data_IF_498607095182
#
_entry.id   IF_498607095182
#
_cell.length_a   1.000
_cell.length_b   1.000
_cell.length_c   1.000
_cell.angle_alpha   90.00
_cell.angle_beta   90.00
_cell.angle_gamma   90.00
#
_symmetry.space_group_name_H-M   'P 1'
#
loop_
_entity.id
_entity.type
_entity.pdbx_description
1 polymer ?
#
# COMPACT_ATOMS: atom_id res chain seq x y z
N UNK A 1 42.51 -17.31 -2.06
CA UNK A 1 41.51 -18.10 -0.64
C UNK A 1 40.71 -18.30 -1.24
N UNK A 2 40.06 -19.52 -1.98
CA UNK A 2 39.13 -20.02 -2.48
C UNK A 2 37.94 -20.40 -1.17
N UNK A 3 36.81 -19.54 -1.13
CA UNK A 3 35.89 -19.84 -0.39
C UNK A 3 35.14 -21.60 -0.57
N UNK A 4 35.20 -22.34 0.33
CA UNK A 4 34.41 -23.80 0.33
C UNK A 4 33.12 -23.56 -0.22
N UNK A 5 33.04 -24.82 -1.26
CA UNK A 5 31.20 -24.37 -1.39
C UNK A 5 29.97 -24.78 -0.76
N UNK A 6 30.60 -24.65 0.54
CA UNK A 6 29.24 -25.12 2.16
C UNK A 6 29.38 -23.64 2.49
N UNK A 7 30.53 -22.78 2.71
CA UNK A 7 30.32 -21.47 2.64
C UNK A 7 29.66 -20.23 2.03
N UNK A 8 29.63 -20.85 0.43
CA UNK A 8 29.12 -19.90 -0.58
C UNK A 8 27.44 -20.17 -0.30
N UNK A 9 26.87 -21.80 0.09
CA UNK A 9 25.76 -22.04 0.77
C UNK A 9 25.08 -20.58 1.73
N UNK A 10 25.69 -21.00 2.85
CA UNK A 10 25.52 -20.10 4.16
C UNK A 10 25.10 -18.56 3.87
N UNK A 11 26.31 -18.02 3.50
CA UNK A 11 26.08 -16.66 2.92
C UNK A 11 24.69 -16.39 2.13
N UNK A 12 24.21 -17.40 1.51
CA UNK A 12 23.12 -17.14 0.52
C UNK A 12 22.00 -17.20 1.18
N UNK A 13 21.95 -18.18 2.57
CA UNK A 13 21.00 -18.18 3.26
C UNK A 13 20.71 -17.23 4.48
N UNK A 14 21.57 -16.41 4.21
CA UNK A 14 21.79 -15.47 5.44
C UNK A 14 20.18 -13.85 5.57
N UNK A 15 20.18 -13.82 4.05
CA UNK A 15 19.06 -12.61 3.22
C UNK A 15 18.04 -13.05 3.46
N UNK A 16 16.80 -13.86 5.07
CA UNK A 16 16.06 -14.06 5.16
C UNK A 16 15.49 -12.90 5.83
N UNK A 17 15.00 -12.12 4.35
CA UNK A 17 14.11 -11.05 5.01
C UNK A 17 13.34 -10.80 6.20
N UNK A 18 13.19 -10.23 6.86
CA UNK A 18 11.88 -10.28 7.95
C UNK A 18 10.74 -9.89 7.26
N UNK A 19 9.52 -11.06 7.16
CA UNK A 19 8.05 -10.74 6.83
C UNK A 19 7.93 -8.99 7.55
N UNK A 20 7.72 -8.21 6.45
CA UNK A 20 7.09 -6.83 6.49
C UNK A 20 5.72 -7.07 6.35
N UNK A 21 4.91 -5.86 6.84
CA UNK A 21 3.75 -5.14 6.20
C UNK A 21 3.82 -5.11 4.88
N UNK A 22 2.86 -5.51 4.41
CA UNK A 22 2.63 -5.01 2.50
C UNK A 22 2.61 -3.39 2.93
N UNK A 23 3.51 -2.78 1.22
CA UNK A 23 3.60 -1.45 1.65
C UNK A 23 2.69 -0.76 1.71
N UNK A 24 1.85 -1.32 1.25
CA UNK A 24 -0.04 -1.06 0.65
C UNK A 24 -0.73 -0.87 2.28
N UNK A 25 -0.80 -1.38 3.02
CA UNK A 25 -1.07 -1.00 4.96
C UNK A 25 -0.46 0.12 4.85
N UNK A 26 0.79 0.19 4.55
CA UNK A 26 1.72 1.43 4.90
C UNK A 26 0.89 3.16 4.31
N UNK A 27 0.53 2.52 3.05
CA UNK A 27 0.37 3.55 2.21
C UNK A 27 -1.26 4.17 2.84
N UNK A 28 -2.03 3.27 3.24
CA UNK A 28 -3.48 3.49 3.47
C UNK A 28 -3.28 3.96 4.74
N UNK A 29 -2.45 3.91 5.71
CA UNK A 29 -1.81 4.64 7.01
C UNK A 29 -1.12 5.48 6.99
N UNK A 30 -0.98 6.30 6.20
CA UNK A 30 0.24 7.29 5.61
C UNK A 30 -1.18 8.49 5.05
N UNK A 31 -1.91 7.74 4.11
CA UNK A 31 -3.47 8.58 3.87
C UNK A 31 -4.33 8.77 4.77
N UNK A 32 -4.47 8.14 5.69
CA UNK A 32 -5.72 8.20 6.78
C UNK A 32 -4.23 9.56 8.07
N UNK A 33 -3.36 9.69 8.19
CA UNK A 33 -2.45 10.73 8.85
C UNK A 33 -2.57 12.06 8.18
N UNK A 34 -2.25 12.03 6.56
CA UNK A 34 -2.42 13.15 5.83
C UNK A 34 -4.22 13.63 5.56
N UNK A 35 -5.28 12.64 5.81
CA UNK A 35 -6.21 13.18 6.01
C UNK A 35 -6.74 13.75 7.43
N UNK A 36 -6.24 13.15 8.40
CA UNK A 36 -6.87 13.58 9.58
C UNK A 36 -5.96 15.00 9.75
N UNK A 37 -4.41 15.37 9.51
CA UNK A 37 -3.88 16.53 9.21
C UNK A 37 -4.75 17.65 8.58
N UNK A 38 -5.38 17.05 7.49
CA UNK A 38 -6.17 18.33 6.71
C UNK A 38 -7.60 18.42 6.95
N UNK A 39 -7.97 17.32 7.92
CA UNK A 39 -9.34 17.97 9.17
C UNK A 39 -8.95 18.54 10.24
N UNK A 40 -7.54 18.22 10.57
CA UNK A 40 -7.36 19.36 12.15
C UNK A 40 -6.76 20.91 11.80
N UNK A 41 -6.32 20.82 10.61
CA UNK A 41 -5.62 22.10 10.66
C UNK A 41 -6.41 22.61 9.89
N UNK A 42 -7.40 23.45 10.58
CA UNK A 42 -8.60 24.36 9.21
C UNK A 42 -7.59 25.86 8.86
N UNK A 43 -7.84 25.70 7.34
CA UNK A 43 -6.64 26.48 6.20
C UNK A 43 -5.68 25.77 5.84
N UNK A 44 -5.15 24.71 6.64
CA UNK A 44 -4.15 23.68 5.49
C UNK A 44 -5.06 23.38 4.08
N UNK A 45 -4.82 23.84 3.14
CA UNK A 45 -4.60 23.17 1.51
C UNK A 45 -4.28 22.25 1.14
N UNK A 46 -5.04 21.29 0.18
CA UNK A 46 -4.17 20.14 -0.33
C UNK A 46 -2.54 20.75 -0.93
N UNK A 47 -2.77 21.64 -1.51
CA UNK A 47 -1.70 22.27 -2.04
C UNK A 47 -0.63 22.63 -1.42
N UNK A 48 -0.55 23.52 0.16
CA UNK A 48 0.29 23.23 1.18
C UNK A 48 0.70 22.12 1.87
N UNK A 49 0.32 21.52 2.04
CA UNK A 49 -0.21 19.91 2.36
C UNK A 49 1.16 18.97 1.28
N UNK A 50 1.11 19.60 -0.21
CA UNK A 50 1.84 18.44 -0.94
C UNK A 50 2.90 19.61 -1.04
N UNK A 51 3.38 20.52 -0.44
CA UNK A 51 4.68 21.57 -0.75
C UNK A 51 5.46 21.29 0.43
N UNK A 52 4.71 21.00 1.37
CA UNK A 52 5.50 20.65 2.78
C UNK A 52 6.33 19.24 2.35
N UNK A 53 5.83 18.58 1.88
CA UNK A 53 5.83 17.30 1.68
C UNK A 53 6.74 16.76 0.30
N UNK A 54 7.16 18.45 -0.44
CA UNK A 54 8.52 18.37 -1.22
C UNK A 54 7.42 17.58 -2.57
N UNK A 55 5.99 16.77 -2.63
CA UNK A 55 5.43 16.14 -3.37
C UNK A 55 4.29 17.04 -4.33
N UNK A 56 4.12 16.57 -5.53
CA UNK A 56 2.82 17.33 -6.59
C UNK A 56 1.54 17.22 -5.99
N UNK A 57 1.06 18.02 -5.95
CA UNK A 57 -0.74 18.09 -5.26
C UNK A 57 -1.15 16.83 -5.65
N UNK A 58 -1.03 16.17 -6.96
CA UNK A 58 -1.19 15.46 -7.76
C UNK A 58 -1.41 14.18 -7.16
N UNK A 59 0.45 13.49 -6.84
CA UNK A 59 0.90 12.64 -5.95
C UNK A 59 0.07 12.53 -4.60
N UNK A 60 -0.42 13.77 -4.19
CA UNK A 60 -1.20 13.85 -2.91
C UNK A 60 -2.58 13.04 -2.92
N UNK A 61 -2.90 13.80 -3.82
CA UNK A 61 -4.60 13.35 -4.06
C UNK A 61 -4.64 11.39 -4.81
N UNK A 62 -3.65 11.61 -4.98
CA UNK A 62 -3.68 9.94 -5.45
C UNK A 62 -3.49 9.02 -3.80
N UNK A 63 -2.43 9.99 -2.84
CA UNK A 63 -2.49 9.21 -1.35
C UNK A 63 -3.73 8.91 -0.97
N UNK A 64 -4.40 10.07 -1.11
CA UNK A 64 -5.52 10.37 -0.32
C UNK A 64 -6.97 9.25 -0.94
N UNK A 65 -6.99 9.57 -2.38
CA UNK A 65 -8.00 8.42 -3.27
C UNK A 65 -8.15 6.68 -2.78
N UNK A 66 -6.99 6.40 -2.14
CA UNK A 66 -7.05 5.37 -1.26
C UNK A 66 -7.50 5.11 -0.32
N UNK A 67 -8.34 6.18 0.63
CA UNK A 67 -9.39 6.51 1.66
C UNK A 67 -10.88 6.19 0.82
N UNK A 68 -10.60 6.14 -0.37
CA UNK A 68 -11.94 5.79 -1.33
C UNK A 68 -11.98 4.65 -1.11
N UNK A 69 -11.49 3.52 -1.38
CA UNK A 69 -11.71 2.07 -1.65
C UNK A 69 -13.05 1.83 -0.44
N UNK A 70 -13.63 0.66 -0.98
CA UNK A 70 -14.80 0.33 0.18
C UNK A 70 -14.09 -0.03 1.51
N UNK A 71 -15.11 0.53 2.50
CA UNK A 71 -14.49 -0.05 4.23
C UNK A 71 -14.33 -1.20 4.17
N UNK A 72 -14.99 -2.66 3.40
CA UNK A 72 -14.55 -3.97 3.55
C UNK A 72 -13.11 -4.23 3.11
N UNK A 73 -12.55 -3.44 1.86
CA UNK A 73 -11.61 -4.03 1.28
C UNK A 73 -10.21 -3.22 2.06
N UNK A 74 -10.72 -1.44 2.59
CA UNK A 74 -9.72 -1.21 3.83
C UNK A 74 -9.34 -2.30 4.91
N UNK A 75 -10.23 -3.04 5.26
CA UNK A 75 -10.30 -3.52 6.17
C UNK A 75 -9.35 -5.30 6.19
N UNK A 76 -9.96 -5.79 4.79
CA UNK A 76 -8.95 -6.61 4.34
C UNK A 76 -7.63 -6.52 4.07
N UNK A 77 -7.52 -5.33 3.71
CA UNK A 77 -5.87 -4.98 3.52
C UNK A 77 -5.08 -4.84 4.75
N UNK A 78 -5.72 -3.99 5.81
CA UNK A 78 -5.59 -3.92 7.04
C UNK A 78 -5.24 -5.54 8.15
N UNK A 79 -5.49 -6.34 7.52
CA UNK A 79 -5.71 -8.00 7.79
C UNK A 79 -4.64 -8.34 7.29
N UNK A 80 -4.60 -8.43 6.50
CA UNK A 80 -3.01 -8.74 5.55
C UNK A 80 -1.77 -9.56 6.27
N UNK A 81 -1.46 -10.79 6.32
CA UNK A 81 -0.27 -10.85 7.27
C UNK A 81 0.77 -10.34 6.70
N UNK A 82 2.10 -9.89 7.45
CA UNK A 82 3.25 -9.66 6.76
C UNK A 82 3.38 -11.22 6.16
N UNK A 83 4.22 -10.56 4.69
CA UNK A 83 4.76 -11.13 3.69
C UNK A 83 6.28 -10.86 3.76
N UNK A 84 6.55 -12.46 3.58
CA UNK A 84 7.79 -11.98 3.21
C UNK A 84 8.35 -12.08 1.70
N UNK A 85 7.34 -12.33 1.21
CA UNK A 85 7.37 -12.27 -0.20
C UNK A 85 7.82 -10.24 -1.09
N UNK A 86 8.47 -10.05 -1.64
CA UNK A 86 8.77 -8.98 -2.17
C UNK A 86 7.31 -8.74 -2.93
N UNK A 87 6.80 -9.38 -3.73
CA UNK A 87 5.45 -9.49 -4.92
C UNK A 87 4.53 -9.56 -3.93
N UNK A 88 4.12 -8.18 -3.36
CA UNK A 88 2.46 -8.11 -2.87
C UNK A 88 1.67 -8.34 -4.12
N UNK A 89 0.94 -8.62 -3.89
CA UNK A 89 0.27 -9.48 -5.38
C UNK A 89 -0.69 -8.19 -5.76
N UNK A 90 -0.76 -7.21 -4.82
CA UNK A 90 -1.70 -6.00 -5.06
C UNK A 90 -0.80 -4.94 -5.10
N UNK A 91 -0.87 -4.59 -6.21
CA UNK A 91 -0.10 -3.10 -6.55
C UNK A 91 -0.65 -1.98 -6.11
N UNK A 92 0.22 -0.52 -5.48
CA UNK A 92 -0.73 0.72 -4.83
C UNK A 92 -0.68 0.93 -6.71
N UNK A 93 -0.79 0.72 -7.67
CA UNK A 93 -1.38 1.03 -9.04
C UNK A 93 -2.67 0.47 -9.16
N UNK A 94 -2.81 -0.66 -8.96
CA UNK A 94 -4.14 -1.69 -9.34
C UNK A 94 -5.40 -0.77 -8.31
N UNK A 95 -5.04 -0.90 -7.15
CA UNK A 95 -5.64 -0.30 -5.76
C UNK A 95 -6.09 1.32 -6.23
N UNK A 96 -5.28 2.13 -6.94
CA UNK A 96 -5.58 3.47 -7.22
C UNK A 96 -7.04 3.39 -8.61
N UNK A 97 -6.67 2.40 -9.54
CA UNK A 97 -7.76 2.02 -9.71
C UNK A 97 -8.93 1.69 -9.62
N UNK A 98 -9.14 0.81 -8.65
CA UNK A 98 -10.21 0.77 -7.53
C UNK A 98 -10.68 1.64 -7.29
N UNK A 99 -9.60 2.35 -6.57
CA UNK A 99 -10.36 3.43 -5.80
C UNK A 99 -11.20 4.57 -6.71
N UNK A 100 -11.09 4.88 -8.15
CA UNK A 100 -11.42 5.52 -8.94
C UNK A 100 -13.06 5.20 -8.92
N UNK A 101 -13.24 4.15 -8.99
CA UNK A 101 -14.93 3.13 -9.26
C UNK A 101 -15.63 3.63 -7.94
N UNK A 102 -16.45 4.39 -8.32
CA UNK A 102 -17.47 5.01 -7.58
C UNK A 102 -18.33 3.73 -6.63
N UNK A 103 -18.98 2.67 -7.33
CA UNK A 103 -19.76 1.69 -6.85
C UNK A 103 -18.87 0.64 -6.07
N UNK A 104 -19.13 0.38 -4.69
CA UNK A 104 -18.46 -0.56 -3.97
C UNK A 104 -18.20 -2.05 -3.88
N UNK A 105 -19.46 -2.04 -4.59
CA UNK A 105 -20.42 -4.11 -5.11
C UNK A 105 -19.05 -4.24 -5.72
N UNK A 106 -18.40 -3.11 -6.68
CA UNK A 106 -17.88 -3.43 -8.06
C UNK A 106 -15.93 -3.18 -7.60
N UNK A 107 -15.67 -2.25 -7.02
CA UNK A 107 -14.55 -2.46 -6.29
C UNK A 107 -14.40 -3.62 -5.91
N UNK A 108 -15.25 -4.24 -4.60
CA UNK A 108 -15.21 -5.55 -3.97
C UNK A 108 -14.77 -6.79 -5.14
N UNK A 109 -15.22 -6.57 -6.49
CA UNK A 109 -15.14 -7.88 -7.27
C UNK A 109 -13.75 -7.85 -7.75
N UNK A 110 -13.69 -6.73 -8.22
CA UNK A 110 -12.20 -6.22 -8.79
C UNK A 110 -10.80 -6.46 -7.75
N UNK A 111 -11.35 -6.30 -6.75
CA UNK A 111 -10.38 -6.41 -5.63
C UNK A 111 -10.32 -7.85 -5.38
N UNK A 112 -11.17 -8.73 -5.37
CA UNK A 112 -11.28 -10.50 -5.46
C UNK A 112 -10.20 -10.95 -6.31
N UNK A 113 -10.63 -10.40 -7.43
CA UNK A 113 -10.36 -10.48 -9.16
C UNK A 113 -8.67 -10.53 -8.92
N UNK A 114 -7.87 -9.27 -8.08
CA UNK A 114 -6.34 -9.07 -8.03
C UNK A 114 -6.08 -10.35 -7.30
N UNK A 115 -6.32 -10.90 -6.24
CA UNK A 115 -6.13 -11.51 -5.10
C UNK A 115 -6.20 -13.45 -5.71
N UNK A 116 -6.54 -12.95 -6.77
CA UNK A 116 -6.44 -14.58 -7.59
C UNK A 116 -7.87 -15.47 -6.86
N UNK A 117 -8.55 -14.99 -6.04
CA UNK A 117 -9.96 -15.94 -5.25
C UNK A 117 -10.79 -14.97 -6.59
N UNK A 118 -11.25 -16.07 -7.64
CA UNK A 118 -12.06 -16.16 -8.60
C UNK A 118 -13.46 -17.27 -7.71
N UNK A 119 -14.52 -16.80 -7.73
CA UNK A 119 -15.65 -17.41 -8.05
C UNK A 119 -15.92 -18.01 -6.81
#
# INVERSE_FOLDING_TARGET
MMFSPEEAQTIRNRRVKSPRPPRIQQDLLEARQLKDRLEKTPGLTKTALAAELGISRFELILRLNLLRLAPEIQAEIAAMPPSVSVRCQISKRALRNIAVISDSARQKIEFNRLLGSEG
#
